data_IF_134621211275
#
_entry.id   IF_134621211275
#
_cell.length_a   1.000
_cell.length_b   1.000
_cell.length_c   1.000
_cell.angle_alpha   90.00
_cell.angle_beta   90.00
_cell.angle_gamma   90.00
#
_symmetry.space_group_name_H-M   'P 1'
#
loop_
_entity.id
_entity.type
_entity.pdbx_description
1 polymer ?
#
# COMPACT_ATOMS: atom_id res chain seq x y z
N UNK A 1 -29.33 7.93 14.00
CA UNK A 1 -27.65 8.19 14.54
C UNK A 1 -27.83 9.62 15.56
N UNK A 2 -27.34 9.71 16.58
CA UNK A 2 -27.08 10.70 17.40
C UNK A 2 -26.20 11.92 16.48
N UNK A 3 -26.69 12.83 16.01
CA UNK A 3 -26.13 14.50 15.16
C UNK A 3 -24.61 14.15 15.65
N UNK A 4 -24.17 14.21 16.84
CA UNK A 4 -22.57 14.15 17.43
C UNK A 4 -21.82 13.41 16.74
N UNK A 5 -22.51 12.03 16.28
CA UNK A 5 -21.36 11.23 16.05
C UNK A 5 -21.63 11.21 14.36
N UNK A 6 -22.22 11.52 13.62
CA UNK A 6 -22.37 12.01 12.18
C UNK A 6 -21.29 13.02 12.25
N UNK A 7 -21.63 14.01 12.81
CA UNK A 7 -20.54 15.41 12.83
C UNK A 7 -19.50 14.70 13.14
N UNK A 8 -19.23 13.81 14.12
CA UNK A 8 -17.57 13.12 14.10
C UNK A 8 -17.04 12.38 12.96
N UNK A 9 -17.88 11.76 12.41
CA UNK A 9 -17.81 11.12 11.43
C UNK A 9 -17.70 11.44 10.02
N UNK A 10 -18.41 12.71 10.04
CA UNK A 10 -18.06 13.68 8.29
C UNK A 10 -16.56 14.43 8.60
N UNK A 11 -16.38 14.57 9.74
CA UNK A 11 -14.82 15.30 10.02
C UNK A 11 -13.56 14.43 9.68
N UNK A 12 -14.21 12.95 10.22
CA UNK A 12 -13.24 11.80 10.10
C UNK A 12 -13.23 11.51 8.34
N UNK A 13 -14.67 11.24 8.07
CA UNK A 13 -13.94 11.09 6.26
C UNK A 13 -13.75 12.08 5.62
N UNK A 14 -14.01 13.44 5.60
CA UNK A 14 -13.21 14.70 5.27
C UNK A 14 -11.20 14.43 5.44
N UNK A 15 -11.14 14.00 6.40
CA UNK A 15 -9.55 13.77 6.74
C UNK A 15 -8.89 13.07 5.84
N UNK A 16 -9.81 11.19 5.61
CA UNK A 16 -9.21 10.46 4.98
C UNK A 16 -9.35 10.52 3.62
N UNK A 17 -10.31 11.20 3.12
CA UNK A 17 -10.58 11.50 1.53
C UNK A 17 -9.95 11.49 0.62
N UNK A 18 -8.60 12.55 1.02
CA UNK A 18 -7.66 13.01 0.32
C UNK A 18 -6.46 11.81 0.03
N UNK A 19 -6.22 10.98 1.20
CA UNK A 19 -5.71 9.81 1.16
C UNK A 19 -6.14 8.52 0.01
N UNK A 20 -6.89 8.25 -0.19
CA UNK A 20 -7.93 7.75 -1.01
C UNK A 20 -8.15 7.61 -1.83
N UNK A 21 -8.19 9.46 -2.12
CA UNK A 21 -7.91 9.79 -3.62
C UNK A 21 -6.96 9.59 -4.22
N UNK A 22 -5.83 10.02 -3.76
CA UNK A 22 -4.12 9.75 -4.19
C UNK A 22 -3.71 8.44 -4.51
N UNK A 23 -4.76 7.28 -3.84
CA UNK A 23 -4.39 6.15 -3.76
C UNK A 23 -5.02 5.76 -5.17
N UNK A 24 -6.54 6.20 -5.48
CA UNK A 24 -7.22 5.92 -6.77
C UNK A 24 -6.46 6.36 -7.94
N UNK A 25 -5.59 7.75 -7.59
CA UNK A 25 -4.96 8.41 -9.17
C UNK A 25 -3.83 7.86 -9.24
N UNK A 26 -2.99 7.40 -8.04
CA UNK A 26 -1.83 6.10 -8.35
C UNK A 26 -1.67 5.37 -9.04
N UNK A 27 -2.50 4.37 -7.90
CA UNK A 27 -3.66 3.03 -8.28
C UNK A 27 -3.99 3.24 -10.00
N UNK A 28 -4.76 4.03 -10.80
CA UNK A 28 -4.78 4.70 -12.14
C UNK A 28 -4.06 4.74 -13.23
N UNK A 29 -2.94 5.40 -12.88
CA UNK A 29 -1.62 5.48 -13.71
C UNK A 29 -0.96 4.26 -13.70
N UNK A 30 -1.07 3.32 -12.50
CA UNK A 30 -0.22 2.59 -12.64
C UNK A 30 -0.61 1.05 -12.87
N UNK A 31 -2.22 1.09 -14.06
CA UNK A 31 -3.30 -0.24 -13.90
C UNK A 31 -2.37 -0.46 -15.00
N UNK A 32 -1.40 -1.03 -15.77
CA UNK A 32 -0.53 -1.96 -16.43
C UNK A 32 0.77 -1.84 -15.95
N UNK A 33 1.02 -1.53 -14.92
CA UNK A 33 2.35 -2.15 -14.14
C UNK A 33 2.15 -3.30 -13.31
N UNK A 34 3.24 -3.97 -13.26
CA UNK A 34 3.46 -4.88 -12.38
C UNK A 34 3.47 -4.95 -11.62
N UNK A 35 3.06 -5.27 -10.27
CA UNK A 35 2.19 -6.93 -10.47
C UNK A 35 0.43 -6.20 -9.95
N UNK A 36 -0.35 -6.91 -11.29
CA UNK A 36 -1.83 -5.90 -11.89
C UNK A 36 -3.00 -6.19 -10.36
N UNK A 37 -2.58 -7.52 -10.00
CA UNK A 37 -3.54 -7.68 -9.12
C UNK A 37 -3.40 -7.00 -7.54
N UNK A 38 -2.10 -6.70 -7.18
CA UNK A 38 -2.21 -5.74 -5.98
C UNK A 38 -2.81 -4.45 -6.34
N UNK A 39 -2.19 -3.78 -7.33
CA UNK A 39 -2.78 -2.19 -8.32
C UNK A 39 -4.71 -2.66 -8.10
N UNK A 40 -5.13 -3.23 -8.72
CA UNK A 40 -6.31 -3.59 -8.86
C UNK A 40 -7.12 -3.49 -6.96
N UNK A 41 -6.44 -3.84 -6.34
CA UNK A 41 -6.70 -4.71 -4.68
C UNK A 41 -6.83 -2.83 -4.03
N UNK A 42 -5.56 -2.53 -4.37
CA UNK A 42 -5.68 -1.20 -3.45
C UNK A 42 -6.53 -0.09 -4.55
N UNK A 43 -7.34 -0.31 -5.35
CA UNK A 43 -8.38 0.81 -6.25
C UNK A 43 -9.23 0.05 -5.00
N UNK A 44 -9.60 -1.21 -5.56
CA UNK A 44 -10.74 -1.94 -4.88
C UNK A 44 -11.12 -1.56 -3.42
N UNK A 45 -9.76 -1.35 -2.11
CA UNK A 45 -9.79 -1.12 -1.29
C UNK A 45 -10.10 0.57 -0.93
N UNK A 46 -9.52 1.14 -1.79
CA UNK A 46 -10.08 2.55 -1.29
C UNK A 46 -11.35 2.87 -1.90
N UNK A 47 -12.44 2.75 -3.30
CA UNK A 47 -13.03 2.77 -3.57
C UNK A 47 -14.73 2.17 -2.53
N UNK A 48 -13.96 0.59 -1.68
CA UNK A 48 -15.04 0.19 -0.82
C UNK A 48 -15.24 1.10 0.44
N UNK A 49 -14.07 1.79 1.18
CA UNK A 49 -13.88 2.44 2.08
C UNK A 49 -14.26 3.88 1.87
N UNK A 50 -14.46 4.52 0.85
CA UNK A 50 -15.09 5.73 0.33
C UNK A 50 -16.76 5.52 0.40
N UNK A 51 -16.46 4.78 -0.17
CA UNK A 51 -18.49 3.97 -0.24
C UNK A 51 -18.77 3.83 0.73
N UNK A 52 -18.53 3.14 2.13
CA UNK A 52 -19.03 3.06 2.92
C UNK A 52 -18.62 4.04 4.16
N UNK A 53 -17.79 5.10 4.20
CA UNK A 53 -17.78 6.27 4.22
C UNK A 53 -18.80 7.15 4.28
N UNK A 54 -18.56 7.26 3.06
CA UNK A 54 -19.62 8.47 2.24
C UNK A 54 -21.17 8.34 2.77
N UNK A 55 -21.72 6.57 3.07
CA UNK A 55 -22.81 6.09 3.07
C UNK A 55 -23.12 6.78 4.69
N UNK A 56 -22.16 6.26 5.72
CA UNK A 56 -22.10 6.61 6.98
C UNK A 56 -22.47 8.21 7.26
N UNK A 57 -22.24 9.13 6.48
CA UNK A 57 -21.97 10.63 6.46
C UNK A 57 -23.44 11.16 5.77
N UNK A 58 -24.07 10.40 4.81
CA UNK A 58 -24.66 10.59 3.70
C UNK A 58 -24.79 11.37 2.74
N UNK A 59 -23.46 11.37 2.12
CA UNK A 59 -23.16 11.55 0.76
C UNK A 59 -24.12 10.93 -0.12
N UNK A 60 -24.78 10.59 -0.85
CA UNK A 60 -25.40 9.57 -1.61
C UNK A 60 -24.44 9.41 -2.91
N UNK A 61 -24.18 10.57 -3.91
CA UNK A 61 -23.69 10.94 -4.86
C UNK A 61 -22.12 10.05 -4.91
N UNK A 62 -21.60 11.01 -4.04
CA UNK A 62 -20.20 9.66 -3.69
C UNK A 62 -20.61 8.30 -3.60
N UNK A 63 -21.19 8.10 -2.43
CA UNK A 63 -21.66 6.34 -2.32
C UNK A 63 -21.45 5.93 -3.76
N UNK A 64 -22.63 6.50 -3.99
CA UNK A 64 -23.33 5.84 -5.72
C UNK A 64 -21.97 5.70 -6.96
N UNK A 65 -21.17 6.53 -7.09
CA UNK A 65 -19.91 7.05 -7.75
C UNK A 65 -18.90 5.94 -7.25
N UNK A 66 -18.75 5.62 -5.87
CA UNK A 66 -17.65 5.14 -5.40
C UNK A 66 -18.05 3.29 -5.44
N UNK A 67 -19.49 3.24 -5.13
CA UNK A 67 -19.88 1.52 -5.37
C UNK A 67 -19.31 1.21 -6.73
N UNK A 68 -20.06 2.21 -8.03
CA UNK A 68 -20.03 1.59 -9.38
C UNK A 68 -18.49 1.75 -9.51
N UNK A 69 -17.55 2.25 -9.34
CA UNK A 69 -15.81 2.22 -8.93
C UNK A 69 -15.38 0.72 -8.16
N UNK A 70 -15.95 0.35 -7.64
CA UNK A 70 -15.64 -0.68 -6.64
C UNK A 70 -16.30 -2.17 -7.38
N UNK A 71 -17.50 -2.28 -8.04
CA UNK A 71 -18.12 -3.32 -9.23
C UNK A 71 -16.82 -3.35 -10.55
N UNK A 72 -16.55 -2.01 -10.88
CA UNK A 72 -15.91 -2.29 -11.82
C UNK A 72 -14.47 -2.66 -11.87
N UNK A 73 -13.78 -2.07 -10.20
CA UNK A 73 -12.32 -3.18 -9.79
C UNK A 73 -12.32 -4.43 -9.49
N UNK A 74 -13.74 -4.84 -9.03
CA UNK A 74 -13.92 -6.02 -8.96
C UNK A 74 -13.89 -7.12 -10.22
N UNK A 75 -14.35 -6.69 -10.98
CA UNK A 75 -14.35 -7.43 -12.27
C UNK A 75 -12.57 -7.56 -12.80
N UNK A 76 -11.41 -6.57 -12.34
CA UNK A 76 -10.86 -6.59 -13.02
C UNK A 76 -9.95 -7.36 -12.38
N UNK A 77 -10.39 -7.78 -11.70
CA UNK A 77 -9.16 -9.02 -10.72
C UNK A 77 -9.20 -10.56 -11.44
N UNK A 78 -10.38 -10.46 -12.62
CA UNK A 78 -10.30 -11.53 -13.82
C UNK A 78 -9.04 -10.70 -14.66
N UNK A 79 -7.59 -11.56 -14.23
CA UNK A 79 -6.65 -11.01 -15.49
C UNK A 79 -6.65 -11.44 -16.82
N UNK A 80 -7.88 -11.91 -17.13
CA UNK A 80 -8.42 -12.18 -18.86
C UNK A 80 -8.72 -11.01 -19.60
N UNK A 81 -9.28 -10.08 -18.37
CA UNK A 81 -10.15 -8.96 -18.97
C UNK A 81 -8.31 -7.63 -19.19
N UNK A 82 -8.85 -7.50 -20.52
CA UNK A 82 -7.41 -6.38 -21.34
C UNK A 82 -8.16 -5.09 -20.85
N UNK A 83 -7.43 -4.32 -20.02
CA UNK A 83 -7.76 -3.23 -19.94
C UNK A 83 -6.64 -2.36 -21.29
N UNK A 84 -8.18 -1.84 -21.91
CA UNK A 84 -7.61 -1.58 -23.36
C UNK A 84 -7.42 0.35 -23.20
N UNK A 85 -7.25 1.22 -24.22
CA UNK A 85 -7.11 2.74 -23.83
C UNK A 85 -8.36 3.34 -23.70
N UNK A 86 -9.53 2.39 -23.82
CA UNK A 86 -10.83 2.74 -23.69
C UNK A 86 -11.41 2.57 -22.56
N UNK A 87 -11.57 1.64 -22.11
CA UNK A 87 -11.56 1.11 -20.53
C UNK A 87 -10.44 1.94 -19.66
N UNK A 88 -9.09 1.87 -20.07
CA UNK A 88 -8.48 3.10 -19.19
C UNK A 88 -9.62 4.82 -18.86
N UNK A 89 -9.15 5.13 -19.79
CA UNK A 89 -10.06 6.39 -20.20
C UNK A 89 -11.64 6.17 -19.99
N UNK A 90 -12.51 5.41 -19.62
CA UNK A 90 -13.69 5.17 -18.58
C UNK A 90 -13.53 4.82 -17.31
N UNK A 91 -12.45 4.53 -17.01
CA UNK A 91 -12.25 4.07 -15.51
C UNK A 91 -11.06 5.72 -14.65
N UNK A 92 -10.78 6.19 -15.51
CA UNK A 92 -10.37 7.42 -15.11
C UNK A 92 -11.72 8.90 -15.21
N UNK A 93 -12.32 8.59 -16.07
CA UNK A 93 -13.52 9.76 -16.15
C UNK A 93 -14.58 8.99 -14.85
N UNK A 94 -14.76 7.40 -14.18
CA UNK A 94 -15.27 7.23 -13.15
C UNK A 94 -14.69 8.10 -12.34
N UNK A 95 -13.16 8.23 -11.89
CA UNK A 95 -12.69 8.68 -11.17
C UNK A 95 -12.89 9.83 -10.71
N UNK A 96 -13.06 10.71 -11.94
CA UNK A 96 -13.48 12.68 -12.39
C UNK A 96 -14.38 12.23 -11.71
N UNK A 97 -15.60 11.53 -11.78
CA UNK A 97 -17.15 11.77 -11.15
C UNK A 97 -17.02 11.04 -9.83
N UNK A 98 -15.85 11.04 -9.15
CA UNK A 98 -15.75 10.47 -7.64
C UNK A 98 -15.12 11.72 -6.68
N UNK A 99 -13.63 12.29 -7.59
CA UNK A 99 -13.30 13.76 -7.11
C UNK A 99 -13.63 14.50 -7.04
N UNK A 100 -14.87 15.05 -8.21
CA UNK A 100 -15.53 16.78 -8.29
C UNK A 100 -16.16 16.85 -6.67
N UNK A 101 -16.96 15.95 -6.80
CA UNK A 101 -18.03 16.39 -5.60
C UNK A 101 -17.73 16.01 -3.75
N UNK A 102 -16.40 14.85 -4.24
CA UNK A 102 -15.32 15.46 -3.00
C UNK A 102 -14.59 16.32 -2.54
N UNK A 103 -14.00 16.76 -3.93
CA UNK A 103 -13.29 18.11 -3.76
C UNK A 103 -13.99 19.64 -3.48
N UNK A 104 -15.26 19.48 -3.96
CA UNK A 104 -16.60 20.04 -3.75
C UNK A 104 -16.76 20.13 -1.97
N UNK A 105 -16.88 18.92 -1.27
CA UNK A 105 -17.24 19.06 0.25
C UNK A 105 -16.00 19.60 0.69
N UNK A 106 -14.52 19.46 0.56
CA UNK A 106 -13.33 19.92 0.99
C UNK A 106 -12.96 21.32 0.79
N UNK A 107 -13.45 21.89 -0.33
CA UNK A 107 -13.47 23.23 -0.63
C UNK A 107 -14.83 24.15 0.16
N UNK A 108 -15.59 22.86 0.87
CA UNK A 108 -16.80 23.62 1.10
C UNK A 108 -17.27 24.54 -0.12
N UNK A 109 -17.50 24.05 -1.38
CA UNK A 109 -17.82 24.52 -2.22
C UNK A 109 -19.36 23.78 -3.09
N UNK A 110 -19.96 24.30 -4.06
CA UNK A 110 -21.05 23.51 -4.94
C UNK A 110 -20.89 22.98 -5.73
N UNK A 111 -21.39 21.73 -6.28
CA UNK A 111 -21.12 20.86 -7.42
C UNK A 111 -22.33 20.70 -8.00
N UNK A 112 -22.55 20.22 -9.44
CA UNK A 112 -23.63 20.11 -9.65
C UNK A 112 -23.50 18.35 -9.69
N UNK A 113 -24.24 17.96 -8.51
CA UNK A 113 -24.92 16.29 -8.51
C UNK A 113 -25.49 15.66 -9.49
N UNK A 114 -26.49 16.28 -10.04
CA UNK A 114 -27.30 15.48 -11.27
C UNK A 114 -26.42 15.58 -12.04
N UNK A 115 -25.32 16.75 -12.61
CA UNK A 115 -24.80 15.85 -13.82
C UNK A 115 -24.08 15.26 -13.73
N UNK A 116 -23.39 15.22 -12.28
CA UNK A 116 -22.15 13.98 -12.03
C UNK A 116 -23.09 12.92 -12.04
N UNK A 117 -24.07 12.69 -11.58
CA UNK A 117 -25.02 11.61 -11.42
C UNK A 117 -25.17 10.84 -13.10
N UNK A 118 -25.65 11.52 -14.07
CA UNK A 118 -25.95 11.53 -15.12
C UNK A 118 -25.01 11.20 -16.00
N UNK A 119 -23.80 11.71 -15.46
CA UNK A 119 -22.10 11.64 -16.33
C UNK A 119 -21.98 10.18 -15.93
N UNK A 120 -22.03 9.77 -14.23
CA UNK A 120 -21.45 8.43 -13.97
C UNK A 120 -22.10 7.06 -14.14
N UNK A 121 -23.82 7.20 -14.75
CA UNK A 121 -25.02 6.57 -14.99
C UNK A 121 -24.00 6.04 -16.80
N UNK A 122 -24.56 7.13 -17.37
CA UNK A 122 -23.44 7.06 -18.90
C UNK A 122 -22.02 6.39 -18.94
N UNK A 123 -20.94 6.56 -17.94
CA UNK A 123 -20.21 6.20 -17.97
C UNK A 123 -19.99 3.95 -17.54
N UNK A 124 -20.68 4.12 -16.33
CA UNK A 124 -20.91 2.98 -15.76
C UNK A 124 -22.16 1.96 -16.60
N UNK A 125 -22.93 2.67 -17.82
CA UNK A 125 -23.21 1.71 -18.79
C UNK A 125 -22.46 1.14 -19.58
N UNK A 126 -21.35 2.17 -20.03
CA UNK A 126 -20.55 1.60 -21.16
C UNK A 126 -19.38 0.72 -20.33
N UNK A 127 -19.07 0.96 -19.09
CA UNK A 127 -18.04 -0.04 -18.44
C UNK A 127 -18.95 -1.75 -18.56
N UNK A 128 -20.41 -1.55 -18.12
CA UNK A 128 -20.80 -2.68 -17.63
C UNK A 128 -20.70 -3.66 -19.46
N UNK A 129 -21.10 -2.97 -20.21
CA UNK A 129 -21.38 -3.16 -21.98
C UNK A 129 -19.71 -3.88 -22.17
N UNK A 130 -18.41 -3.25 -21.38
CA UNK A 130 -17.75 -4.18 -22.06
C UNK A 130 -17.51 -4.88 -21.16
N UNK A 131 -17.49 -5.07 -19.89
CA UNK A 131 -17.10 -6.22 -18.50
C UNK A 131 -18.03 -7.50 -18.72
N UNK A 132 -18.97 -7.04 -19.62
CA UNK A 132 -20.01 -8.18 -19.33
C UNK A 132 -20.33 -8.84 -18.18
N UNK A 133 -20.47 -10.29 -18.20
CA UNK A 133 -21.25 -10.74 -16.84
C UNK A 133 -19.78 -10.69 -15.92
N UNK A 134 -19.17 -10.08 -15.99
CA UNK A 134 -18.10 -10.13 -14.71
C UNK A 134 -18.20 -9.19 -14.07
N UNK A 135 -18.88 -7.86 -14.88
CA UNK A 135 -19.62 -6.50 -14.09
C UNK A 135 -19.87 -7.13 -12.42
N UNK A 136 -19.37 -6.78 -11.37
CA UNK A 136 -19.41 -7.09 -10.17
C UNK A 136 -20.35 -8.53 -9.64
N UNK A 137 -19.80 -8.72 -10.35
CA UNK A 137 -20.12 -11.00 -10.25
C UNK A 137 -18.91 -10.81 -9.52
N UNK A 138 -17.58 -10.66 -8.99
CA UNK A 138 -16.47 -11.35 -8.54
C UNK A 138 -16.82 -10.91 -7.03
N UNK A 139 -17.49 -12.11 -6.33
CA UNK A 139 -17.55 -12.01 -4.84
C UNK A 139 -15.84 -12.49 -4.18
N UNK A 140 -15.29 -12.55 -5.02
CA UNK A 140 -13.80 -13.07 -5.12
C UNK A 140 -13.36 -12.03 -4.83
N UNK A 141 -12.56 -12.07 -3.42
CA UNK A 141 -11.87 -10.65 -2.96
C UNK A 141 -10.33 -11.56 -2.75
N UNK A 142 -9.15 -11.89 -2.82
CA UNK A 142 -7.39 -11.90 -2.97
C UNK A 142 -7.57 -11.75 -1.18
N UNK A 143 -7.27 -12.78 -0.92
CA UNK A 143 -6.25 -13.11 0.64
C UNK A 143 -4.92 -12.32 0.47
N UNK A 144 -4.41 -11.99 1.13
CA UNK A 144 -2.96 -10.71 1.87
C UNK A 144 -2.22 -12.15 1.13
N UNK A 145 -1.90 -13.43 1.49
CA UNK A 145 -1.39 -14.88 1.06
C UNK A 145 -1.51 -14.98 -0.72
N UNK A 146 -2.47 -14.40 -1.41
CA UNK A 146 -3.01 -14.92 -2.57
C UNK A 146 -2.14 -13.77 -3.55
N UNK A 147 -1.94 -12.22 -2.65
CA UNK A 147 -1.77 -10.88 -3.20
C UNK A 147 -0.25 -11.10 -3.18
N UNK A 148 0.21 -11.96 -2.53
CA UNK A 148 2.26 -12.09 -2.46
C UNK A 148 2.47 -11.27 -1.05
N UNK A 149 1.29 -10.73 -0.45
CA UNK A 149 2.10 -9.83 0.98
C UNK A 149 2.09 -10.97 1.83
N UNK A 150 3.29 -11.49 1.69
CA UNK A 150 3.62 -12.10 2.88
C UNK A 150 3.72 -10.97 4.44
N UNK A 151 3.01 -11.41 5.02
CA UNK A 151 3.03 -10.25 6.27
C UNK A 151 4.13 -10.97 7.11
N UNK A 152 4.73 -11.60 6.90
CA UNK A 152 5.90 -12.34 8.05
C UNK A 152 7.21 -11.46 7.29
N UNK A 153 7.31 -11.28 5.67
CA UNK A 153 8.72 -10.70 4.97
C UNK A 153 8.42 -9.16 5.19
N UNK A 154 6.85 -8.79 5.50
CA UNK A 154 6.91 -7.35 5.86
C UNK A 154 6.99 -6.94 7.22
N UNK A 155 7.11 -7.33 7.99
CA UNK A 155 7.68 -7.50 9.48
C UNK A 155 8.63 -7.52 9.46
N UNK A 156 9.23 -8.63 8.94
CA UNK A 156 10.62 -8.84 8.47
C UNK A 156 11.73 -7.22 7.92
N UNK A 157 10.89 -7.13 6.87
CA UNK A 157 11.60 -6.10 5.87
C UNK A 157 11.51 -4.32 7.04
N UNK A 158 10.55 -3.82 7.66
CA UNK A 158 9.97 -3.19 8.41
C UNK A 158 11.35 -3.01 9.92
N UNK A 159 11.12 -4.45 10.56
CA UNK A 159 12.15 -4.21 11.55
C UNK A 159 13.19 -4.46 11.64
N UNK A 160 14.06 -4.78 9.85
CA UNK A 160 15.10 -4.80 9.67
C UNK A 160 15.62 -3.09 9.49
N UNK A 161 14.96 -2.69 8.63
CA UNK A 161 15.32 -1.28 8.53
C UNK A 161 15.40 -0.04 9.76
N UNK A 162 13.94 -0.71 10.63
CA UNK A 162 14.13 0.62 11.84
C UNK A 162 15.75 0.51 12.48
N UNK A 163 15.81 -0.70 12.38
CA UNK A 163 17.38 -1.15 13.16
C UNK A 163 18.77 -0.14 12.18
N UNK A 164 18.56 -1.11 11.12
CA UNK A 164 19.07 -0.05 10.24
C UNK A 164 19.66 1.33 10.73
N UNK A 165 18.31 2.21 10.74
CA UNK A 165 18.14 3.20 10.64
C UNK A 165 18.73 3.94 11.95
N UNK A 166 18.36 3.49 13.17
CA UNK A 166 19.14 2.86 14.45
C UNK A 166 20.55 3.30 14.80
N UNK A 167 20.88 2.12 13.91
CA UNK A 167 22.51 1.84 13.43
C UNK A 167 23.42 3.20 12.74
N UNK A 168 22.04 3.80 11.81
CA UNK A 168 23.14 4.84 10.83
C UNK A 168 22.94 5.99 11.67
N UNK A 169 22.28 6.18 12.39
CA UNK A 169 22.61 7.45 13.48
C UNK A 169 23.13 7.12 14.57
N UNK A 170 23.10 5.83 14.93
CA UNK A 170 24.69 5.84 16.32
C UNK A 170 26.04 6.00 15.65
N UNK A 171 25.82 5.24 14.04
CA UNK A 171 27.35 6.10 13.19
C UNK A 171 27.86 6.97 13.26
N UNK A 172 26.74 8.07 12.50
CA UNK A 172 26.67 9.10 12.37
C UNK A 172 26.98 10.06 13.68
N UNK A 173 26.64 9.68 14.86
CA UNK A 173 26.86 10.31 16.00
C UNK A 173 28.22 9.86 16.61
N UNK A 174 28.77 9.06 16.06
CA UNK A 174 30.09 8.20 16.66
C UNK A 174 29.80 7.81 17.78
N UNK A 175 28.78 7.30 18.07
CA UNK A 175 28.64 6.86 19.75
C UNK A 175 28.82 5.29 19.91
N UNK A 176 30.36 4.89 20.11
CA UNK A 176 30.86 3.44 20.02
C UNK A 176 29.95 2.57 20.68
N UNK A 177 29.15 3.10 21.94
CA UNK A 177 28.24 2.20 23.12
C UNK A 177 27.16 1.82 22.24
N UNK A 178 26.62 2.91 21.97
CA UNK A 178 25.17 2.51 21.02
C UNK A 178 25.51 1.27 19.75
N UNK A 179 26.78 2.02 18.70
CA UNK A 179 26.85 1.21 18.11
C UNK A 179 27.05 -0.36 18.07
N UNK A 180 27.80 -0.66 19.27
CA UNK A 180 27.96 -2.15 19.81
C UNK A 180 26.52 -2.60 20.43
N UNK A 181 26.06 -2.14 20.79
CA UNK A 181 24.85 -2.42 21.61
C UNK A 181 23.58 -2.56 20.56
N UNK A 182 23.37 -1.63 19.71
CA UNK A 182 22.38 -1.84 18.47
C UNK A 182 22.92 -2.83 17.69
N UNK A 183 23.98 -2.91 17.10
CA UNK A 183 24.90 -4.12 16.31
C UNK A 183 24.77 -5.62 17.31
N UNK A 184 25.11 -5.88 18.12
CA UNK A 184 24.92 -6.87 19.25
C UNK A 184 23.63 -7.75 18.62
N UNK A 185 22.61 -6.55 19.83
CA UNK A 185 21.01 -6.83 19.33
C UNK A 185 20.55 -7.67 18.00
N UNK A 186 20.96 -6.30 16.86
CA UNK A 186 20.22 -6.81 15.99
C UNK A 186 21.00 -8.24 15.26
N UNK A 187 22.40 -8.35 15.59
CA UNK A 187 22.91 -9.78 14.82
C UNK A 187 21.73 -10.98 15.11
N UNK A 188 21.74 -10.70 17.04
CA UNK A 188 20.64 -11.85 17.59
C UNK A 188 19.41 -12.43 16.84
N UNK A 189 18.39 -10.63 16.22
CA UNK A 189 17.29 -10.84 15.67
C UNK A 189 17.33 -11.29 14.49
N UNK A 190 18.87 -10.62 13.82
CA UNK A 190 18.63 -11.53 12.12
C UNK A 190 19.12 -12.49 11.60
N UNK A 191 19.57 -13.08 13.08
CA UNK A 191 19.67 -15.05 12.86
C UNK A 191 18.85 -15.46 12.88
N UNK A 192 17.77 -15.01 14.18
CA UNK A 192 16.70 -15.74 14.57
C UNK A 192 15.73 -15.36 13.84
N UNK A 193 15.53 -14.28 12.40
CA UNK A 193 14.77 -14.40 11.85
C UNK A 193 14.78 -14.98 10.45
N UNK A 194 16.54 -14.57 9.81
CA UNK A 194 16.89 -15.35 8.87
C UNK A 194 16.51 -17.03 8.94
N UNK A 195 17.32 -17.83 10.04
CA UNK A 195 16.51 -18.49 10.32
C UNK A 195 15.18 -19.30 9.52
N UNK A 196 14.43 -19.04 10.89
CA UNK A 196 12.55 -18.81 10.62
C UNK A 196 12.06 -18.76 9.35
N UNK A 197 13.25 -17.71 8.58
CA UNK A 197 12.62 -17.53 7.27
C UNK A 197 13.40 -18.01 5.85
N UNK A 198 14.30 -18.91 6.06
CA UNK A 198 15.16 -20.00 5.06
C UNK A 198 16.06 -18.90 4.70
N UNK A 199 16.47 -17.67 4.80
CA UNK A 199 17.17 -16.83 4.42
C UNK A 199 18.51 -17.44 5.18
N UNK A 200 19.26 -18.40 4.76
CA UNK A 200 20.19 -18.96 5.01
C UNK A 200 21.30 -17.97 4.83
N UNK A 201 21.67 -16.86 3.72
CA UNK A 201 22.93 -15.95 3.55
C UNK A 201 22.53 -15.06 4.57
N UNK A 202 21.40 -14.58 4.63
CA UNK A 202 21.27 -13.56 5.91
C UNK A 202 21.59 -13.70 7.45
N UNK A 203 21.22 -14.64 7.86
CA UNK A 203 21.61 -15.83 9.21
C UNK A 203 23.20 -15.86 8.79
N UNK A 204 23.66 -15.87 8.09
CA UNK A 204 25.42 -15.86 7.45
C UNK A 204 25.89 -14.69 7.87
N UNK A 205 25.44 -14.06 7.30
CA UNK A 205 25.98 -12.52 7.31
C UNK A 205 25.83 -12.02 8.41
N UNK A 206 24.43 -12.13 9.64
CA UNK A 206 24.79 -11.43 10.73
C UNK A 206 25.59 -12.16 11.90
N UNK A 207 25.81 -13.72 11.29
CA UNK A 207 26.77 -14.51 12.50
C UNK A 207 28.48 -13.88 11.85
N UNK A 208 28.15 -13.22 10.57
CA UNK A 208 29.86 -12.86 10.37
C UNK A 208 30.17 -11.58 11.02
N UNK A 209 28.86 -10.41 10.98
CA UNK A 209 29.17 -9.05 11.83
C UNK A 209 29.16 -9.43 13.28
N UNK A 210 28.37 -10.45 13.63
CA UNK A 210 28.67 -10.73 15.25
C UNK A 210 29.71 -10.70 15.71
N UNK A 211 30.70 -11.74 15.06
CA UNK A 211 32.22 -12.49 14.99
C UNK A 211 33.34 -11.45 14.93
N UNK A 212 32.77 -10.25 14.10
CA UNK A 212 33.74 -9.19 13.79
C UNK A 212 33.41 -8.38 14.83
N UNK A 213 32.58 -8.17 15.53
CA UNK A 213 32.70 -7.24 16.85
C UNK A 213 33.17 -7.94 17.54
N UNK A 214 32.93 -9.34 18.28
CA UNK A 214 33.88 -9.68 18.88
C UNK A 214 35.19 -9.63 18.83
N UNK A 215 35.55 -10.24 18.22
CA UNK A 215 37.22 -9.93 17.51
C UNK A 215 37.78 -8.62 17.43
N UNK A 216 36.82 -7.60 17.08
CA UNK A 216 37.47 -5.92 16.84
C UNK A 216 36.65 -5.50 17.57
N UNK A 217 36.76 -5.50 19.02
CA UNK A 217 36.26 -4.51 19.86
C UNK A 217 36.80 -2.87 20.37
N UNK A 218 37.86 -3.12 19.37
CA UNK A 218 38.84 -1.78 19.31
C UNK A 218 38.39 -0.75 17.51
N UNK A 219 37.65 -1.62 16.75
CA UNK A 219 37.43 -0.83 15.51
C UNK A 219 36.08 -1.02 15.45
N UNK A 220 35.34 -0.77 16.39
CA UNK A 220 33.89 -1.11 16.44
C UNK A 220 32.87 -0.21 15.32
N UNK A 221 33.47 1.41 15.35
CA UNK A 221 32.89 2.47 14.16
C UNK A 221 33.46 1.71 12.76
N UNK A 222 34.41 0.98 12.66
CA UNK A 222 34.56 0.41 11.33
C UNK A 222 34.17 -0.82 11.02
N UNK A 223 33.79 -1.78 11.92
CA UNK A 223 33.05 -2.73 12.27
C UNK A 223 31.47 -2.45 11.60
N UNK A 224 30.62 -1.56 12.23
CA UNK A 224 29.15 -0.84 12.01
C UNK A 224 29.26 -0.62 10.60
N UNK A 225 30.59 0.21 10.20
CA UNK A 225 30.00 1.17 8.54
C UNK A 225 30.19 -0.23 7.46
N UNK A 226 31.01 -1.26 7.87
CA UNK A 226 30.73 -2.16 7.18
C UNK A 226 29.58 -3.00 7.15
N UNK A 227 29.27 -3.24 7.99
CA UNK A 227 27.92 -3.94 8.72
C UNK A 227 26.93 -3.52 8.23
N UNK A 228 26.75 -1.79 8.08
CA UNK A 228 25.41 -0.97 8.32
C UNK A 228 25.53 -1.55 6.20
N UNK A 229 26.56 -1.31 5.67
CA UNK A 229 26.44 -1.21 3.87
C UNK A 229 26.11 -3.20 3.68
N UNK A 230 26.64 -4.19 4.17
CA UNK A 230 26.08 -5.11 4.09
C UNK A 230 24.68 -5.42 4.31
N UNK A 231 24.33 -5.16 5.68
CA UNK A 231 22.68 -5.11 5.78
C UNK A 231 21.85 -4.33 5.09
N UNK A 232 22.25 -2.99 4.33
CA UNK A 232 21.57 -2.38 3.30
C UNK A 232 21.56 -3.21 1.94
N UNK A 233 22.68 -3.38 1.78
CA UNK A 233 22.68 -4.49 0.27
C UNK A 233 22.01 -6.09 -0.13
N UNK A 234 21.87 -6.60 1.31
CA UNK A 234 20.79 -7.68 1.35
C UNK A 234 19.82 -7.87 0.89
N UNK A 235 19.03 -6.63 1.73
CA UNK A 235 17.21 -6.95 1.38
C UNK A 235 17.39 -6.74 -0.74
N UNK A 236 18.08 -5.94 -1.18
CA UNK A 236 18.14 -5.59 -2.51
C UNK A 236 18.34 -7.01 -3.41
N UNK A 237 19.36 -7.46 -2.87
CA UNK A 237 20.08 -8.51 -3.21
C UNK A 237 19.00 -10.51 -3.08
N UNK A 238 18.02 -9.91 -2.09
CA UNK A 238 16.94 -11.23 -1.20
C UNK A 238 16.35 -10.74 -2.69
N UNK A 239 15.80 -9.62 -3.45
CA UNK A 239 14.95 -9.70 -4.46
C UNK A 239 15.32 -10.43 -5.55
N UNK A 240 15.80 -11.28 -5.55
CA UNK A 240 16.39 -12.85 -6.20
C UNK A 240 15.62 -13.97 -5.68
N UNK A 241 14.68 -13.79 -5.23
CA UNK A 241 13.92 -14.91 -3.97
C UNK A 241 12.52 -14.75 -4.73
N UNK A 242 12.38 -13.60 -5.64
CA UNK A 242 11.11 -13.23 -6.02
C UNK A 242 10.60 -13.87 -7.13
N UNK A 243 10.75 -15.88 -7.87
CA UNK A 243 10.37 -16.29 -8.33
C UNK A 243 9.96 -17.86 -8.03
#
# INVERSE_FOLDING_TARGET
>A
MDPTIRDQGYVYFLSEAPELLQTLEDGLLQIHDAPRIQNIHALMRATHTLKGAAANVGLKTIETVAHSLEDAFKALYNEEIEIDPEMERLLFEGYECLRVPLAAELSNSSCDEDQILDRATELFQQLRDKLGDDFGQHDYIPSSAELGFDITQSIFEMGVQERIDELTEAIQSRDLEQIATILTSSCEVFVGLGESLGLMGWSDLAKTVAKALEFNGDRILEVGTIALADFESFPAACAGWRS
#
